data_IF_777056354917
#
_entry.id   IF_777056354917
#
_cell.length_a   1.000
_cell.length_b   1.000
_cell.length_c   1.000
_cell.angle_alpha   90.00
_cell.angle_beta   90.00
_cell.angle_gamma   90.00
#
_symmetry.space_group_name_H-M   'P 1'
#
loop_
_entity.id
_entity.type
_entity.pdbx_description
1 polymer ?
#
# COMPACT_ATOMS: atom_id res chain seq x y z
N UNK A 1 1.08 9.62 -22.30
CA UNK A 1 0.65 8.14 -22.55
C UNK A 1 0.34 7.12 -21.60
N UNK A 2 -0.98 6.64 -22.15
CA UNK A 2 -1.85 6.09 -21.18
C UNK A 2 -1.08 4.30 -20.65
N UNK A 3 -0.87 4.43 -19.32
CA UNK A 3 -0.48 3.44 -18.89
C UNK A 3 -1.51 2.37 -18.56
N UNK A 4 -1.80 1.35 -19.21
CA UNK A 4 -3.11 0.28 -19.23
C UNK A 4 -1.96 -0.37 -18.06
N UNK A 5 -2.81 -0.51 -17.02
CA UNK A 5 -2.82 -1.06 -15.51
C UNK A 5 -3.48 -2.58 -15.80
N UNK A 6 -2.49 -3.64 -16.82
CA UNK A 6 -2.73 -4.88 -16.85
C UNK A 6 -2.87 -5.63 -15.73
N UNK A 7 -3.52 -6.25 -15.21
CA UNK A 7 -4.15 -6.75 -14.03
C UNK A 7 -2.74 -8.06 -14.02
N UNK A 8 -1.52 -7.56 -12.96
CA UNK A 8 -0.94 -9.19 -12.94
C UNK A 8 -1.74 -10.36 -12.49
N UNK A 9 -2.56 -10.88 -13.26
CA UNK A 9 -2.76 -12.48 -13.35
C UNK A 9 -1.29 -13.27 -12.87
N UNK A 10 -1.24 -14.01 -11.53
CA UNK A 10 -0.47 -14.23 -10.81
C UNK A 10 -0.29 -15.62 -12.18
N UNK A 11 1.55 -15.78 -12.25
CA UNK A 11 2.12 -16.59 -13.14
C UNK A 11 1.18 -18.01 -13.19
N UNK A 12 0.37 -18.56 -14.39
CA UNK A 12 -0.36 -19.67 -14.16
C UNK A 12 0.19 -20.70 -13.30
N UNK A 13 0.17 -21.19 -12.18
CA UNK A 13 0.34 -21.89 -11.06
C UNK A 13 2.05 -22.99 -11.91
N UNK A 14 2.89 -22.75 -11.30
CA UNK A 14 4.18 -24.28 -10.75
C UNK A 14 3.71 -25.07 -10.12
N UNK A 15 2.43 -25.07 -9.61
CA UNK A 15 1.68 -26.09 -8.73
C UNK A 15 0.82 -27.08 -9.00
N UNK A 16 0.58 -26.94 -10.45
CA UNK A 16 -0.33 -28.31 -11.08
C UNK A 16 0.42 -28.82 -11.39
N UNK A 17 1.81 -28.67 -11.73
CA UNK A 17 2.59 -29.50 -12.29
C UNK A 17 3.01 -30.59 -10.85
N UNK A 18 3.70 -30.36 -9.69
CA UNK A 18 3.79 -30.39 -8.50
C UNK A 18 2.91 -31.54 -8.17
N UNK A 19 1.82 -31.69 -7.97
CA UNK A 19 0.70 -32.19 -7.90
C UNK A 19 0.32 -33.13 -9.14
N UNK A 20 0.71 -33.52 -9.44
CA UNK A 20 0.14 -34.03 -11.03
C UNK A 20 2.07 -34.98 -10.64
N UNK A 21 3.18 -34.44 -10.38
CA UNK A 21 4.17 -35.29 -10.34
C UNK A 21 4.23 -36.15 -8.77
N UNK A 22 3.49 -35.32 -7.43
CA UNK A 22 3.31 -35.99 -6.25
C UNK A 22 2.00 -37.28 -6.41
N UNK A 23 1.24 -37.39 -7.34
CA UNK A 23 0.14 -38.22 -7.44
C UNK A 23 1.09 -39.53 -8.50
N UNK A 24 1.51 -39.29 -9.28
CA UNK A 24 2.87 -40.63 -9.99
C UNK A 24 3.56 -41.01 -9.09
N UNK A 25 4.10 -40.66 -7.99
CA UNK A 25 4.89 -40.53 -7.01
C UNK A 25 4.06 -41.74 -6.01
N UNK A 26 2.67 -40.99 -5.41
CA UNK A 26 2.08 -42.20 -4.77
C UNK A 26 1.53 -43.22 -5.55
N UNK A 27 1.46 -43.48 -6.87
CA UNK A 27 0.86 -44.28 -7.62
C UNK A 27 1.83 -45.51 -7.57
N UNK A 28 3.38 -45.21 -7.92
CA UNK A 28 4.59 -46.18 -7.97
C UNK A 28 4.99 -46.74 -6.67
N UNK A 29 4.37 -46.00 -5.45
CA UNK A 29 4.94 -46.50 -3.92
C UNK A 29 3.91 -47.38 -3.57
N UNK A 30 2.21 -47.10 -3.95
CA UNK A 30 1.44 -48.04 -3.66
C UNK A 30 0.99 -48.88 -4.47
N UNK A 31 1.78 -49.22 -5.68
CA UNK A 31 1.17 -50.25 -6.52
C UNK A 31 2.03 -51.75 -5.79
N UNK A 32 1.23 -53.12 -5.92
CA UNK A 32 1.63 -54.13 -5.63
C UNK A 32 2.58 -55.06 -5.91
N UNK A 33 2.75 -54.05 -6.95
CA UNK A 33 4.38 -55.18 -7.19
C UNK A 33 5.72 -54.03 -7.41
N UNK A 34 5.76 -53.51 -6.36
CA UNK A 34 6.99 -52.52 -5.83
C UNK A 34 8.24 -53.33 -5.67
N UNK A 35 8.69 -52.97 -6.26
CA UNK A 35 10.45 -53.15 -5.89
C UNK A 35 11.34 -52.44 -5.40
N UNK A 36 12.41 -52.59 -4.70
CA UNK A 36 12.95 -51.76 -3.54
C UNK A 36 13.65 -50.68 -4.84
N UNK A 37 14.27 -50.68 -6.12
CA UNK A 37 14.88 -49.69 -7.38
C UNK A 37 13.46 -48.58 -7.28
N UNK A 38 12.00 -48.93 -7.20
CA UNK A 38 11.16 -48.43 -7.71
C UNK A 38 10.59 -46.96 -6.36
N UNK A 39 11.09 -47.92 -5.24
CA UNK A 39 10.78 -47.16 -4.11
C UNK A 39 11.73 -45.94 -3.57
N UNK A 40 13.40 -46.24 -3.98
CA UNK A 40 14.25 -45.54 -3.97
C UNK A 40 14.20 -44.61 -5.17
N UNK A 41 13.89 -45.31 -6.08
CA UNK A 41 12.94 -43.83 -7.06
C UNK A 41 12.54 -42.85 -6.96
N UNK A 42 11.08 -43.18 -5.85
CA UNK A 42 9.74 -42.32 -5.89
C UNK A 42 11.16 -41.80 -4.42
N UNK A 43 11.55 -41.63 -4.15
CA UNK A 43 12.57 -40.94 -2.85
C UNK A 43 13.43 -39.72 -3.20
N UNK A 44 13.87 -40.27 -4.25
CA UNK A 44 15.13 -39.21 -5.38
C UNK A 44 13.57 -38.28 -5.63
N UNK A 45 13.06 -38.86 -6.64
CA UNK A 45 11.73 -37.71 -7.11
C UNK A 45 11.23 -37.18 -6.21
N UNK A 46 11.03 -37.41 -4.81
CA UNK A 46 10.69 -36.31 -3.66
C UNK A 46 11.51 -35.23 -3.22
N UNK A 47 12.46 -36.08 -3.76
CA UNK A 47 13.36 -34.65 -3.38
C UNK A 47 14.03 -33.90 -4.38
N UNK A 48 13.82 -34.27 -5.46
CA UNK A 48 13.85 -33.16 -6.27
C UNK A 48 12.67 -32.55 -6.45
N UNK A 49 11.27 -32.61 -6.12
CA UNK A 49 10.21 -31.58 -6.05
C UNK A 49 10.32 -31.16 -5.11
N UNK A 50 10.48 -31.51 -3.92
CA UNK A 50 11.17 -30.44 -2.37
C UNK A 50 12.19 -29.47 -2.98
N UNK A 51 12.99 -29.88 -3.65
CA UNK A 51 14.02 -28.79 -4.00
C UNK A 51 13.46 -27.84 -5.32
N UNK A 52 12.56 -28.12 -5.64
CA UNK A 52 12.03 -27.19 -6.73
C UNK A 52 11.17 -25.70 -6.16
N UNK A 53 10.26 -26.76 -5.39
CA UNK A 53 9.30 -25.51 -4.26
C UNK A 53 10.29 -24.61 -3.71
N UNK A 54 11.28 -25.22 -2.83
CA UNK A 54 12.34 -23.96 -2.45
C UNK A 54 12.73 -23.39 -3.06
N UNK A 55 13.25 -23.79 -4.44
CA UNK A 55 13.84 -22.49 -5.90
C UNK A 55 13.05 -21.79 -5.90
N UNK A 56 11.21 -22.43 -5.87
CA UNK A 56 9.95 -21.30 -6.05
C UNK A 56 10.38 -20.32 -5.00
N UNK A 57 9.87 -21.16 -4.06
CA UNK A 57 9.39 -20.54 -2.96
C UNK A 57 11.13 -19.18 -2.53
N UNK A 58 12.28 -18.98 -3.12
CA UNK A 58 13.43 -18.55 -3.11
C UNK A 58 13.46 -17.45 -4.22
N UNK A 59 12.40 -17.97 -5.36
CA UNK A 59 12.66 -16.56 -6.35
C UNK A 59 11.85 -15.27 -5.88
N UNK A 60 13.10 -14.08 -6.26
CA UNK A 60 12.94 -12.69 -5.91
C UNK A 60 11.11 -12.08 -6.22
N UNK A 61 10.27 -13.01 -7.27
CA UNK A 61 8.89 -13.03 -7.49
C UNK A 61 8.36 -13.60 -6.59
N UNK A 62 8.89 -13.99 -5.77
CA UNK A 62 7.87 -14.62 -4.89
C UNK A 62 8.27 -14.29 -3.36
N UNK A 63 9.09 -14.02 -3.14
CA UNK A 63 9.59 -12.66 -1.70
C UNK A 63 8.48 -11.63 -1.90
N UNK A 64 7.61 -11.96 -0.79
CA UNK A 64 6.46 -10.73 -0.97
C UNK A 64 7.60 -9.21 -0.77
N UNK A 65 7.42 -8.66 -1.62
CA UNK A 65 8.04 -7.43 -1.96
C UNK A 65 9.67 -7.45 -1.36
N UNK A 66 10.61 -7.17 -2.51
CA UNK A 66 11.67 -6.85 -1.97
C UNK A 66 11.87 -5.68 -0.82
N UNK A 67 13.12 -5.82 -0.02
CA UNK A 67 12.76 -4.65 1.47
C UNK A 67 13.24 -3.14 0.63
N UNK A 68 13.27 -2.55 -0.69
CA UNK A 68 13.47 -1.90 -1.57
C UNK A 68 12.06 -1.10 -1.55
N UNK A 69 11.30 -2.47 -2.17
CA UNK A 69 9.68 -1.94 -2.18
C UNK A 69 9.11 -1.81 -1.04
N UNK A 70 9.02 -2.88 -0.49
CA UNK A 70 9.15 -2.38 1.15
C UNK A 70 8.49 -0.74 1.49
N UNK A 71 10.00 -0.70 1.36
CA UNK A 71 10.75 1.07 1.71
C UNK A 71 9.39 2.08 1.10
N UNK A 72 9.54 1.61 -0.24
CA UNK A 72 8.74 2.77 -1.21
C UNK A 72 7.37 3.17 -0.84
N UNK A 73 6.93 1.68 -0.20
CA UNK A 73 5.30 1.40 -0.35
C UNK A 73 5.27 2.29 0.97
N UNK A 74 6.13 1.61 2.34
CA UNK A 74 5.66 2.54 3.16
C UNK A 74 5.75 4.25 3.63
N UNK A 75 6.35 4.54 2.28
CA UNK A 75 6.82 5.83 2.40
C UNK A 75 5.37 6.55 1.90
N UNK A 76 4.85 6.16 0.41
CA UNK A 76 3.64 6.27 -0.04
C UNK A 76 2.66 6.27 0.85
N UNK A 77 2.38 4.91 1.48
CA UNK A 77 1.31 4.95 2.95
C UNK A 77 1.57 6.27 3.65
N UNK A 78 3.01 6.23 4.54
CA UNK A 78 2.86 7.52 5.07
C UNK A 78 2.13 8.81 4.69
N UNK A 79 2.59 9.28 3.74
CA UNK A 79 2.46 10.56 2.99
C UNK A 79 0.68 10.83 2.32
N UNK A 80 0.18 9.14 2.02
CA UNK A 80 -1.77 9.24 2.41
C UNK A 80 -2.11 9.08 3.68
N UNK A 81 -1.46 9.27 4.76
CA UNK A 81 -2.01 8.96 5.99
C UNK A 81 -1.97 10.55 6.11
N UNK A 82 -1.16 11.58 5.96
CA UNK A 82 -0.39 12.90 6.30
C UNK A 82 -1.94 13.36 5.74
N UNK A 83 -1.70 13.20 4.42
CA UNK A 83 -2.98 13.80 3.41
C UNK A 83 -4.45 13.32 3.49
N UNK A 84 -4.70 12.14 4.41
CA UNK A 84 -5.88 11.99 5.09
C UNK A 84 -5.82 12.79 6.13
N UNK A 85 -5.20 12.94 7.32
CA UNK A 85 -5.24 14.30 8.04
C UNK A 85 -5.23 15.73 7.83
N UNK A 86 -4.69 15.91 6.87
CA UNK A 86 -5.07 16.88 6.14
C UNK A 86 -6.60 17.36 5.54
N UNK A 87 -7.01 16.40 4.71
CA UNK A 87 -8.59 15.80 4.45
C UNK A 87 -9.54 16.07 5.69
N UNK A 88 -8.65 15.47 6.59
CA UNK A 88 -10.07 15.50 8.05
C UNK A 88 -9.81 17.29 9.05
N UNK A 89 -8.69 17.91 8.95
CA UNK A 89 -8.80 18.99 9.38
C UNK A 89 -9.40 20.22 8.57
N UNK A 90 -9.08 19.78 7.17
CA UNK A 90 -10.19 20.99 6.14
C UNK A 90 -11.52 20.52 6.62
N UNK A 91 -12.04 19.87 6.65
CA UNK A 91 -13.72 18.55 7.18
C UNK A 91 -14.41 19.71 8.47
N UNK A 92 -12.99 19.87 9.11
CA UNK A 92 -13.17 20.19 10.58
C UNK A 92 -13.70 21.68 9.96
N UNK A 93 -12.69 22.52 9.42
CA UNK A 93 -12.85 24.23 9.20
C UNK A 93 -13.93 24.40 8.52
N UNK A 94 -14.26 23.16 7.14
CA UNK A 94 -15.28 23.84 6.59
C UNK A 94 -16.57 23.23 7.43
N UNK A 95 -17.01 22.77 8.24
CA UNK A 95 -17.81 22.51 9.51
C UNK A 95 -18.15 24.00 10.33
N UNK A 96 -16.84 24.32 10.40
CA UNK A 96 -16.85 25.46 11.36
C UNK A 96 -17.91 26.59 10.48
N UNK A 97 -17.06 26.65 9.51
CA UNK A 97 -16.76 28.25 8.28
C UNK A 97 -18.97 27.79 8.08
N UNK A 98 -19.71 26.64 7.89
CA UNK A 98 -21.06 26.44 7.63
C UNK A 98 -21.63 26.95 8.99
N UNK A 99 -21.23 26.66 10.46
CA UNK A 99 -21.85 27.24 11.66
C UNK A 99 -21.64 28.58 11.09
N UNK A 100 -20.52 29.87 10.98
CA UNK A 100 -20.54 30.66 11.38
C UNK A 100 -21.09 31.04 10.17
N UNK A 101 -21.15 31.00 9.03
CA UNK A 101 -22.06 31.68 8.48
C UNK A 101 -24.36 31.45 8.48
N UNK A 102 -24.10 30.20 8.97
CA UNK A 102 -25.75 29.86 9.67
C UNK A 102 -25.68 31.15 10.70
N UNK A 103 -24.62 31.26 11.63
CA UNK A 103 -25.04 31.97 12.70
C UNK A 103 -25.20 33.64 12.03
N UNK A 104 -24.32 34.19 10.66
CA UNK A 104 -24.48 35.39 10.75
C UNK A 104 -25.80 35.84 10.06
N UNK A 105 -26.50 34.83 9.11
CA UNK A 105 -27.14 35.02 8.39
C UNK A 105 -28.85 35.22 9.86
N UNK A 106 -28.70 34.43 10.94
CA UNK A 106 -29.55 34.85 11.70
C UNK A 106 -29.42 35.74 12.38
N UNK A 107 -27.90 36.36 12.99
CA UNK A 107 -27.71 37.34 13.28
C UNK A 107 -28.18 38.69 12.73
N UNK A 108 -27.80 38.85 11.75
CA UNK A 108 -28.13 39.94 10.38
C UNK A 108 -29.65 39.59 10.47
N UNK A 109 -30.64 39.11 10.36
CA UNK A 109 -32.03 39.32 10.86
C UNK A 109 -31.99 39.59 11.81
N UNK A 110 -32.05 39.41 12.88
CA UNK A 110 -31.76 40.16 14.21
C UNK A 110 -32.01 41.53 14.24
N UNK A 111 -30.45 41.99 13.44
CA UNK A 111 -30.21 43.13 13.93
C UNK A 111 -28.62 43.18 15.17
N UNK A 112 -28.49 42.51 15.40
CA UNK A 112 -27.52 42.37 16.54
C UNK A 112 -26.42 42.02 15.97
N UNK A 113 -25.69 44.00 15.86
CA UNK A 113 -24.43 44.03 15.76
C UNK A 113 -22.95 43.53 15.97
N UNK A 114 -23.41 43.12 17.50
CA UNK A 114 -22.51 42.63 18.36
C UNK A 114 -21.72 41.20 17.35
N UNK A 115 -23.19 40.77 17.86
CA UNK A 115 -22.89 39.11 17.21
C UNK A 115 -22.42 38.88 15.94
N UNK A 116 -22.86 39.89 15.35
CA UNK A 116 -22.26 39.82 13.91
C UNK A 116 -20.93 39.93 13.78
N UNK A 117 -20.32 41.30 14.20
CA UNK A 117 -18.56 41.67 14.71
C UNK A 117 -18.28 40.35 15.50
N UNK A 118 -18.34 39.19 16.24
CA UNK A 118 -17.98 38.42 16.50
C UNK A 118 -17.78 37.36 15.98
N UNK A 119 -18.50 37.09 15.12
CA UNK A 119 -18.39 36.33 14.11
C UNK A 119 -18.11 36.31 12.94
N UNK A 120 -17.58 37.64 12.65
CA UNK A 120 -16.51 38.37 11.59
C UNK A 120 -15.09 37.62 11.80
N UNK A 121 -14.86 38.10 13.46
CA UNK A 121 -13.71 37.66 14.02
C UNK A 121 -13.57 36.65 13.82
N UNK A 122 -14.36 35.40 14.94
CA UNK A 122 -14.50 34.39 14.17
C UNK A 122 -13.98 33.53 12.75
N UNK A 123 -14.44 33.89 11.62
CA UNK A 123 -14.25 33.73 10.63
C UNK A 123 -12.71 34.13 10.10
N UNK A 124 -12.04 35.49 10.23
CA UNK A 124 -11.21 35.55 10.01
C UNK A 124 -9.74 34.90 11.03
N UNK A 125 -10.49 34.14 12.54
CA UNK A 125 -9.58 33.07 13.24
C UNK A 125 -9.60 31.83 12.35
N UNK A 126 -10.88 31.49 11.72
CA UNK A 126 -10.52 29.55 11.41
C UNK A 126 -10.08 30.11 9.56
N UNK A 127 -9.98 30.98 8.56
CA UNK A 127 -8.76 31.69 7.25
C UNK A 127 -7.44 31.45 8.19
N UNK A 128 -7.13 32.23 9.36
CA UNK A 128 -5.88 31.72 10.04
C UNK A 128 -5.33 30.14 10.42
N UNK A 129 -6.28 29.58 10.99
CA UNK A 129 -6.30 27.89 10.80
C UNK A 129 -5.93 27.42 9.78
N UNK A 130 -6.86 27.85 8.87
CA UNK A 130 -6.89 26.57 7.75
C UNK A 130 -5.26 26.59 7.17
N UNK A 131 -4.91 28.15 6.90
CA UNK A 131 -3.91 28.38 6.57
C UNK A 131 -2.77 27.48 7.17
N UNK A 132 -2.82 27.54 8.29
CA UNK A 132 -1.78 26.33 9.25
C UNK A 132 -1.98 25.26 9.08
N UNK A 133 -3.26 24.93 9.08
CA UNK A 133 -2.79 23.28 8.17
C UNK A 133 -2.32 22.60 6.82
N UNK A 134 -2.47 24.07 5.59
CA UNK A 134 -2.07 23.64 4.53
C UNK A 134 -0.52 23.63 4.95
N UNK A 135 0.03 24.47 5.63
CA UNK A 135 1.48 24.54 5.55
C UNK A 135 2.09 23.56 6.43
N UNK A 136 1.46 22.98 7.11
CA UNK A 136 2.00 21.71 8.22
C UNK A 136 2.27 20.44 7.12
N UNK A 137 1.07 20.01 6.14
CA UNK A 137 1.71 19.23 5.34
C UNK A 137 2.35 19.00 4.18
N UNK A 138 2.73 20.59 3.68
CA UNK A 138 3.96 20.61 2.79
C UNK A 138 4.83 20.05 3.03
N UNK A 139 5.48 20.27 4.62
CA UNK A 139 6.49 19.60 5.07
C UNK A 139 6.80 18.33 5.23
N UNK A 140 5.64 17.45 5.21
CA UNK A 140 5.73 15.86 5.58
C UNK A 140 5.78 15.36 4.20
N UNK A 141 5.37 15.23 2.99
CA UNK A 141 4.97 14.69 2.16
C UNK A 141 6.31 15.42 1.24
N UNK A 142 6.83 16.48 1.46
CA UNK A 142 8.62 16.78 0.37
C UNK A 142 9.47 16.52 0.86
N UNK A 143 9.41 16.06 2.29
CA UNK A 143 10.97 15.53 2.96
C UNK A 143 10.95 14.14 2.67
N UNK A 144 10.26 13.55 1.50
CA UNK A 144 10.70 12.07 1.54
C UNK A 144 10.79 11.86 -0.24
N UNK A 145 10.61 12.84 -1.50
CA UNK A 145 10.58 12.74 -2.53
C UNK A 145 12.50 12.81 -2.79
N UNK A 146 12.96 13.38 -2.16
CA UNK A 146 14.51 13.60 -2.38
C UNK A 146 15.73 12.39 -2.61
N UNK A 147 15.92 12.61 -3.44
CA UNK A 147 17.37 11.23 -3.95
C UNK A 147 17.44 10.15 -4.04
N UNK A 148 16.86 8.84 -4.83
CA UNK A 148 17.62 7.93 -5.14
C UNK A 148 18.09 7.76 -6.41
N UNK A 149 18.37 8.29 -7.23
CA UNK A 149 19.45 8.76 -8.63
C UNK A 149 21.01 9.15 -8.30
N UNK A 150 21.35 7.84 -7.91
CA UNK A 150 22.94 7.80 -7.35
C UNK A 150 23.39 6.83 -6.64
N UNK A 151 23.19 5.94 -7.18
CA UNK A 151 24.59 4.33 -7.27
C UNK A 151 24.67 3.90 -8.51
N UNK A 152 24.88 4.32 -9.56
CA UNK A 152 26.08 3.64 -10.36
C UNK A 152 27.28 4.01 -10.42
N UNK A 153 27.78 3.50 -9.72
CA UNK A 153 29.53 4.02 -9.73
C UNK A 153 29.89 2.27 -9.82
N UNK A 154 30.67 2.56 -11.10
CA UNK A 154 31.69 2.10 -11.44
C UNK A 154 31.95 0.19 -11.18
N UNK A 155 31.78 -0.32 -11.95
CA UNK A 155 32.50 -1.51 -12.26
C UNK A 155 32.71 -1.59 -13.74
N UNK A 156 33.73 -1.61 -14.73
CA UNK A 156 34.13 -2.46 -15.69
C UNK A 156 34.70 -1.07 -16.87
#
# INVERSE_FOLDING_TARGET
>A
MAFHQRSISLPSRPLSKVEDELHSIEACVSSPSKTIEMISDGFRRLGDIYSSIEEIMCLPSNQVCSSQQRKLFDREMECSLELLDLCNAMNEVFTELKSIIQDLQVSLRKGDDAVVQAKILSYIRLVKKAKKHSKKTEEGCLRHGGLQDGQAVEQR
#
